data_IF_756786209192
#
_entry.id   IF_756786209192
#
_cell.length_a   1.000
_cell.length_b   1.000
_cell.length_c   1.000
_cell.angle_alpha   90.00
_cell.angle_beta   90.00
_cell.angle_gamma   90.00
#
_symmetry.space_group_name_H-M   'P 1'
#
loop_
_entity.id
_entity.type
_entity.pdbx_description
1 polymer ?
#
# COMPACT_ATOMS: atom_id res chain seq x y z
N UNK A 1 -11.70 14.05 -6.55
CA UNK A 1 -11.78 12.42 -6.03
C UNK A 1 -13.78 12.34 -6.22
N UNK A 2 -14.36 12.44 -7.19
CA UNK A 2 -15.48 12.91 -7.48
C UNK A 2 -16.73 11.48 -7.30
N UNK A 3 -16.41 10.44 -8.04
CA UNK A 3 -17.03 9.24 -8.46
C UNK A 3 -16.36 8.57 -7.40
N UNK A 4 -15.89 9.37 -6.17
CA UNK A 4 -15.56 7.62 -5.14
C UNK A 4 -16.49 8.25 -3.42
N UNK A 5 -17.54 7.64 -3.55
CA UNK A 5 -18.61 6.76 -2.80
C UNK A 5 -18.10 7.11 -1.51
N UNK A 6 -17.36 6.27 -1.17
CA UNK A 6 -16.52 5.51 0.04
C UNK A 6 -14.45 6.00 -0.46
N UNK A 7 -14.41 6.83 0.54
CA UNK A 7 -13.19 7.36 0.98
C UNK A 7 -12.16 6.43 1.47
N UNK A 8 -11.02 6.10 0.74
CA UNK A 8 -10.18 5.22 1.16
C UNK A 8 -10.10 5.95 2.47
N UNK A 9 -9.46 4.42 3.65
CA UNK A 9 -8.66 5.12 4.96
C UNK A 9 -7.58 5.54 4.56
N UNK A 10 -6.98 6.49 4.78
CA UNK A 10 -5.24 6.89 4.65
C UNK A 10 -4.53 6.59 5.65
N UNK A 11 -3.59 6.27 6.39
CA UNK A 11 -3.19 6.30 7.41
C UNK A 11 -1.94 7.73 7.45
N UNK A 12 -1.90 8.43 8.86
CA UNK A 12 -1.03 8.87 8.93
C UNK A 12 0.54 9.21 8.41
N UNK A 13 0.77 7.90 8.58
CA UNK A 13 2.55 7.38 7.73
C UNK A 13 2.24 6.62 6.40
N UNK A 14 1.19 7.09 5.72
CA UNK A 14 0.89 6.22 4.61
C UNK A 14 2.29 6.50 3.79
N UNK A 15 3.03 7.98 3.39
CA UNK A 15 3.84 8.31 2.55
C UNK A 15 4.73 8.00 3.33
N UNK A 16 5.15 7.88 4.42
CA UNK A 16 6.31 7.83 4.97
C UNK A 16 6.54 6.53 5.76
N UNK A 17 5.91 5.39 5.16
CA UNK A 17 5.69 4.41 5.76
C UNK A 17 6.88 3.75 6.54
N UNK A 18 6.60 2.65 7.22
CA UNK A 18 7.87 1.92 7.59
C UNK A 18 8.40 0.49 6.55
N UNK A 19 7.55 0.42 5.17
CA UNK A 19 7.82 -0.38 4.53
C UNK A 19 8.58 -0.41 3.49
N UNK A 20 8.71 0.85 3.12
CA UNK A 20 9.78 1.51 1.82
C UNK A 20 8.99 1.37 0.66
N UNK A 21 7.84 0.82 0.61
CA UNK A 21 6.85 1.40 -0.21
C UNK A 21 5.39 1.30 0.34
N UNK A 22 4.30 2.32 -0.55
CA UNK A 22 2.94 2.83 -0.44
C UNK A 22 2.29 1.86 -0.79
N UNK A 23 1.63 1.12 0.49
CA UNK A 23 0.88 0.02 0.25
C UNK A 23 -0.46 0.20 0.57
N UNK A 24 -1.52 -0.08 -1.05
CA UNK A 24 -2.88 0.30 -0.81
C UNK A 24 -3.65 -1.56 -0.54
N UNK A 25 -3.86 -1.70 0.28
CA UNK A 25 -4.90 -3.14 0.52
C UNK A 25 -6.20 -2.28 -0.40
N UNK A 26 -6.64 -3.34 -0.94
CA UNK A 26 -8.18 -3.26 -1.81
C UNK A 26 -8.85 -4.89 -1.32
N UNK A 27 -9.94 -4.25 -0.66
CA UNK A 27 -10.86 -5.25 -0.36
C UNK A 27 -12.38 -4.95 -1.61
N UNK A 28 -13.14 -6.12 -0.97
CA UNK A 28 -14.53 -6.01 -2.54
C UNK A 28 -15.36 -4.93 -2.13
N UNK A 29 -16.33 -5.27 -1.31
CA UNK A 29 -17.10 -4.85 -0.97
C UNK A 29 -17.68 -4.17 0.48
N UNK A 30 -18.48 -3.19 0.78
CA UNK A 30 -19.15 -3.11 1.98
C UNK A 30 -20.53 -3.91 2.12
N UNK A 31 -20.92 -4.13 3.17
CA UNK A 31 -22.32 -5.22 3.81
C UNK A 31 -22.72 -3.70 4.86
N UNK A 32 -23.88 -3.09 4.94
CA UNK A 32 -24.72 -2.47 5.20
C UNK A 32 -26.43 -2.27 5.14
N UNK A 33 -26.05 -1.15 5.84
CA UNK A 33 -28.21 -1.06 5.17
C UNK A 33 -27.81 0.66 4.18
N UNK A 34 -28.77 1.09 3.30
CA UNK A 34 -28.66 1.98 2.83
C UNK A 34 -28.39 3.22 3.70
N UNK A 35 -28.42 3.64 4.45
CA UNK A 35 -27.85 5.10 5.56
C UNK A 35 -26.34 4.83 5.64
N UNK A 36 -25.53 3.64 5.51
CA UNK A 36 -24.42 3.42 5.30
C UNK A 36 -23.45 4.06 4.33
N UNK A 37 -24.19 4.61 2.91
CA UNK A 37 -23.83 5.00 2.21
C UNK A 37 -23.14 5.87 2.30
N UNK A 38 -22.27 6.46 2.63
CA UNK A 38 -21.65 8.13 3.04
C UNK A 38 -20.02 7.80 2.98
N UNK A 39 -19.48 9.11 3.39
CA UNK A 39 -18.18 9.13 2.62
C UNK A 39 -17.11 8.52 3.10
N UNK A 40 -17.86 8.41 4.20
CA UNK A 40 -16.19 7.97 5.19
C UNK A 40 -16.36 6.78 5.98
N UNK A 41 -17.07 6.05 5.41
CA UNK A 41 -17.83 4.86 6.09
C UNK A 41 -16.69 4.00 5.98
N UNK A 42 -15.88 3.65 4.77
CA UNK A 42 -14.48 2.85 5.18
C UNK A 42 -13.75 2.94 6.21
N UNK A 43 -13.58 4.15 6.20
CA UNK A 43 -12.65 5.26 7.44
C UNK A 43 -13.46 4.83 8.70
N UNK A 44 -14.52 4.76 8.57
CA UNK A 44 -14.83 5.04 10.56
C UNK A 44 -15.13 3.05 10.33
N UNK A 45 -15.25 2.46 9.28
CA UNK A 45 -14.85 0.99 9.41
C UNK A 45 -13.56 0.51 10.42
N UNK A 46 -12.71 1.15 9.14
CA UNK A 46 -11.01 0.63 9.67
C UNK A 46 -11.04 0.75 10.83
N UNK A 47 -10.83 2.39 11.40
CA UNK A 47 -10.77 2.72 12.57
C UNK A 47 -11.66 1.88 13.57
N UNK A 48 -12.44 1.72 13.66
CA UNK A 48 -13.50 0.49 14.05
C UNK A 48 -12.85 -0.83 14.62
N UNK A 49 -12.77 -1.72 13.30
CA UNK A 49 -12.50 -3.09 13.38
C UNK A 49 -10.63 -3.23 13.32
N UNK A 50 -9.88 -2.38 12.53
CA UNK A 50 -8.70 -1.94 12.20
C UNK A 50 -7.71 -1.38 13.44
N UNK A 51 -8.52 -0.48 14.37
CA UNK A 51 -7.61 0.38 15.40
C UNK A 51 -7.91 0.36 16.58
N UNK A 52 -9.30 0.18 17.33
CA UNK A 52 -10.17 0.95 18.00
C UNK A 52 -10.81 -0.95 18.67
N UNK A 53 -11.28 -1.97 17.78
CA UNK A 53 -12.02 -3.57 18.17
C UNK A 53 -11.01 -4.21 16.81
N UNK A 54 -11.39 -5.18 17.20
CA UNK A 54 -10.81 -6.83 16.90
C UNK A 54 -11.80 -7.16 15.82
N UNK A 55 -11.78 -7.32 14.69
CA UNK A 55 -12.04 -8.66 13.56
C UNK A 55 -11.24 -8.98 13.21
N UNK A 56 -10.98 -10.53 13.25
CA UNK A 56 -10.63 -11.84 11.90
C UNK A 56 -10.13 -11.56 10.84
N UNK A 57 -10.97 -10.42 10.41
CA UNK A 57 -10.33 -9.85 8.91
C UNK A 57 -9.24 -8.92 8.36
N UNK A 58 -9.70 -7.71 9.74
CA UNK A 58 -8.41 -6.91 9.52
C UNK A 58 -7.63 -7.31 10.61
N UNK A 59 -7.53 -8.25 11.64
CA UNK A 59 -6.18 -8.80 11.91
C UNK A 59 -5.50 -9.74 11.33
N UNK A 60 -5.94 -10.34 10.10
CA UNK A 60 -5.50 -11.44 9.66
C UNK A 60 -4.75 -10.19 8.26
N UNK A 61 -5.55 -9.45 7.85
CA UNK A 61 -4.72 -8.39 6.79
C UNK A 61 -3.23 -7.94 7.59
N UNK A 62 -3.69 -7.60 9.21
CA UNK A 62 -2.60 -6.78 9.32
C UNK A 62 -1.24 -7.66 9.60
N UNK A 63 -1.40 -8.79 10.46
CA UNK A 63 -0.32 -9.75 10.59
C UNK A 63 0.00 -10.21 9.02
N UNK A 64 -0.74 -10.59 8.07
CA UNK A 64 0.17 -10.63 6.53
C UNK A 64 1.09 -9.48 6.03
N UNK A 65 0.64 -8.19 6.27
CA UNK A 65 1.11 -6.92 5.84
C UNK A 65 3.06 -6.85 6.76
N UNK A 66 2.42 -7.44 8.34
CA UNK A 66 3.52 -6.99 9.06
C UNK A 66 4.37 -8.34 9.13
N UNK A 67 4.35 -9.67 8.22
CA UNK A 67 4.84 -10.82 7.94
C UNK A 67 4.35 -11.95 9.16
N UNK A 68 3.88 -11.73 9.91
CA UNK A 68 3.46 -12.38 11.15
C UNK A 68 2.40 -13.69 10.51
N UNK A 69 2.67 -15.22 10.96
CA UNK A 69 1.81 -16.04 11.01
C UNK A 69 0.77 -16.12 12.68
N UNK A 70 -0.03 -17.50 12.24
CA UNK A 70 -0.69 -17.56 13.47
C UNK A 70 -0.41 -17.31 14.86
N UNK A 71 0.81 -17.49 15.02
CA UNK A 71 1.83 -17.91 16.49
C UNK A 71 2.08 -16.62 17.07
N UNK A 72 2.23 -15.49 16.39
CA UNK A 72 2.38 -13.91 16.69
C UNK A 72 1.03 -13.72 17.27
N UNK A 73 1.68 -12.94 18.08
CA UNK A 73 0.58 -12.07 19.05
C UNK A 73 0.55 -10.54 18.47
N UNK A 74 -0.87 -10.19 17.45
CA UNK A 74 -0.90 -8.73 17.36
C UNK A 74 -1.06 -7.94 18.29
N UNK A 75 -0.28 -7.10 18.76
CA UNK A 75 -0.34 -6.17 20.02
C UNK A 75 -0.97 -5.20 19.55
N UNK A 76 -1.90 -4.11 20.67
CA UNK A 76 -2.49 -3.16 20.27
C UNK A 76 -1.82 -1.50 19.70
N UNK A 77 -0.66 -1.90 19.86
CA UNK A 77 -0.15 -0.50 19.16
C UNK A 77 0.68 -1.50 17.69
N UNK A 78 0.58 -2.46 17.92
CA UNK A 78 1.75 -2.97 16.13
C UNK A 78 0.11 -2.46 15.10
N UNK A 79 -1.05 -2.92 16.12
CA UNK A 79 -2.51 -3.12 15.06
C UNK A 79 -2.72 -1.64 14.76
N UNK A 80 -2.77 -0.82 15.61
CA UNK A 80 -2.53 0.82 15.50
C UNK A 80 -1.39 1.02 14.66
N UNK A 81 0.01 1.23 14.46
CA UNK A 81 1.32 1.54 13.61
C UNK A 81 1.00 1.04 12.48
N UNK A 82 0.29 -0.28 12.31
CA UNK A 82 -0.06 -1.07 10.94
C UNK A 82 -0.94 -0.08 9.91
N UNK A 83 -2.05 0.39 10.56
CA UNK A 83 -3.00 0.96 10.01
C UNK A 83 -2.38 2.46 9.55
N UNK A 84 -1.89 2.79 10.64
CA UNK A 84 -1.56 4.23 10.23
C UNK A 84 -0.42 4.56 8.99
N UNK A 85 0.41 3.28 8.68
CA UNK A 85 1.58 2.86 7.80
C UNK A 85 0.82 2.57 6.33
N UNK A 86 -0.36 2.04 6.18
CA UNK A 86 -0.74 1.31 4.96
C UNK A 86 -2.28 2.14 4.40
N UNK A 87 -2.37 2.23 3.66
CA UNK A 87 -4.12 2.77 2.95
C UNK A 87 -4.84 1.50 2.58
N UNK A 88 -6.34 1.72 2.86
CA UNK A 88 -7.51 0.74 2.98
C UNK A 88 -8.81 0.84 1.81
N UNK A 89 -9.09 0.41 0.86
CA UNK A 89 -10.24 0.92 0.36
C UNK A 89 -11.22 -0.80 -0.33
N UNK A 90 -12.29 -0.16 -0.54
CA UNK A 90 -12.79 -1.45 -1.11
C UNK A 90 -13.32 -0.69 -1.92
N UNK A 91 -13.38 -2.24 -3.31
CA UNK A 91 -13.51 -1.57 -4.56
C UNK A 91 -14.86 -1.10 -4.96
N UNK A 92 -15.86 -1.90 -4.84
CA UNK A 92 -16.92 -1.37 -4.80
C UNK A 92 -17.20 -0.25 -4.21
N UNK A 93 -18.07 0.69 -4.98
CA UNK A 93 -18.49 2.11 -4.23
C UNK A 93 -20.12 1.91 -4.25
N UNK A 94 -20.24 1.15 -3.63
CA UNK A 94 -21.92 0.60 -3.34
C UNK A 94 -22.18 -0.10 -2.09
N UNK A 95 -23.25 -0.21 -1.25
CA UNK A 95 -23.63 -1.13 -0.28
C UNK A 95 -24.26 -2.13 -1.24
N UNK A 96 -23.26 -3.68 -0.77
CA UNK A 96 -23.96 -4.66 -1.45
C UNK A 96 -25.47 -5.13 -0.95
N UNK A 97 -25.11 -5.15 0.29
CA UNK A 97 -26.39 -6.03 0.74
C UNK A 97 -26.03 -5.92 2.23
N UNK A 98 -27.05 -6.18 3.30
CA UNK A 98 -26.89 -6.15 5.08
C UNK A 98 -26.37 -7.42 5.56
N UNK A 99 -26.11 -8.45 4.52
CA UNK A 99 -25.61 -9.73 4.75
C UNK A 99 -24.63 -10.57 3.90
N UNK A 100 -23.38 -10.64 4.78
CA UNK A 100 -22.26 -11.59 4.50
C UNK A 100 -22.60 -12.58 2.84
N UNK A 101 -21.80 -12.66 2.39
CA UNK A 101 -21.85 -13.55 0.78
C UNK A 101 -23.11 -13.04 -0.03
N UNK A 102 -23.61 -11.86 -0.03
CA UNK A 102 -24.20 -11.06 -1.33
C UNK A 102 -23.08 -10.23 -1.73
N UNK A 103 -22.90 -11.02 -3.39
CA UNK A 103 -22.26 -10.58 -4.59
C UNK A 103 -22.29 -9.01 -4.90
N UNK A 104 -21.65 -8.18 -5.31
CA UNK A 104 -21.75 -7.23 -6.41
C UNK A 104 -22.14 -7.60 -7.71
N UNK A 105 -23.41 -6.63 -7.73
CA UNK A 105 -23.58 -7.17 -9.32
C UNK A 105 -22.81 -6.66 -10.43
N UNK A 106 -22.87 -6.61 -11.62
CA UNK A 106 -21.90 -6.75 -12.60
C UNK A 106 -21.95 -4.80 -12.86
N UNK A 107 -23.18 -4.29 -12.42
CA UNK A 107 -23.00 -2.77 -12.68
C UNK A 107 -22.47 -1.79 -11.54
N UNK A 108 -22.66 -2.58 -10.20
CA UNK A 108 -21.86 -2.20 -9.42
C UNK A 108 -20.20 -2.07 -9.93
N UNK A 109 -19.77 -3.63 -10.31
CA UNK A 109 -18.09 -3.33 -10.42
C UNK A 109 -17.85 -2.13 -11.57
N UNK A 110 -18.46 -2.04 -12.69
CA UNK A 110 -18.06 -1.27 -13.65
C UNK A 110 -18.31 0.26 -13.35
N UNK A 111 -19.42 0.42 -12.55
CA UNK A 111 -19.46 1.88 -12.17
C UNK A 111 -18.47 2.12 -10.59
N UNK A 112 -17.60 0.89 -10.65
CA UNK A 112 -16.55 1.48 -9.20
C UNK A 112 -14.81 1.59 -10.10
N UNK A 113 -14.85 1.17 -11.44
CA UNK A 113 -13.61 1.45 -12.16
C UNK A 113 -13.05 2.67 -12.29
N UNK A 114 -13.66 3.89 -12.26
CA UNK A 114 -13.57 5.31 -12.27
C UNK A 114 -13.20 5.66 -11.14
N UNK A 115 -13.73 5.37 -9.76
CA UNK A 115 -13.40 5.36 -8.49
C UNK A 115 -11.90 4.85 -8.19
N UNK A 116 -11.66 3.62 -8.63
CA UNK A 116 -10.32 3.01 -7.90
C UNK A 116 -9.27 4.09 -9.13
N UNK A 117 -9.55 3.93 -9.99
CA UNK A 117 -8.49 5.11 -10.51
C UNK A 117 -8.11 6.04 -10.07
N UNK A 118 -8.99 6.72 -9.85
CA UNK A 118 -8.96 8.55 -9.01
C UNK A 118 -8.18 8.06 -7.76
N UNK A 119 -8.29 6.92 -7.02
CA UNK A 119 -7.69 6.51 -5.66
C UNK A 119 -6.60 6.32 -5.95
N UNK A 120 -6.17 5.03 -6.71
CA UNK A 120 -4.90 5.38 -7.41
C UNK A 120 -3.63 6.44 -8.04
N UNK A 121 -4.21 7.18 -8.98
CA UNK A 121 -3.69 8.41 -9.14
C UNK A 121 -3.67 9.36 -7.74
N UNK A 122 -4.36 10.04 -6.88
CA UNK A 122 -4.20 10.17 -5.88
C UNK A 122 -3.32 9.75 -4.72
N UNK A 123 -3.36 8.57 -4.18
CA UNK A 123 -2.54 7.78 -3.78
C UNK A 123 -1.00 7.18 -3.73
N UNK A 124 -0.96 7.28 -5.28
CA UNK A 124 0.04 6.91 -5.86
C UNK A 124 0.85 5.61 -5.17
N UNK A 125 -0.15 4.55 -5.33
CA UNK A 125 0.64 3.47 -4.58
C UNK A 125 1.35 2.52 -4.99
N UNK A 126 2.40 1.83 -4.48
CA UNK A 126 3.78 1.37 -5.18
C UNK A 126 2.96 -0.67 -5.73
N UNK A 127 2.63 -0.78 -4.31
CA UNK A 127 2.10 -2.44 -4.52
C UNK A 127 0.38 -1.97 -4.08
N UNK A 128 -0.20 -2.90 -4.56
CA UNK A 128 -1.51 -3.09 -4.79
C UNK A 128 -2.10 -4.84 -4.23
N UNK A 129 -2.69 -4.49 -2.75
CA UNK A 129 -2.70 -6.24 -2.18
C UNK A 129 -4.15 -6.42 -2.41
N UNK A 130 -4.16 -7.21 -3.41
CA UNK A 130 -5.98 -7.67 -3.42
C UNK A 130 -6.45 -8.42 -3.20
N UNK A 131 -7.28 -8.61 -2.13
CA UNK A 131 -8.16 -9.54 -1.44
C UNK A 131 -9.16 -9.99 -2.12
N UNK A 132 -8.46 -11.42 -2.69
CA UNK A 132 -9.41 -12.37 -3.05
C UNK A 132 -9.80 -12.72 -4.69
N UNK A 133 -9.92 -13.54 -4.99
CA UNK A 133 -10.37 -13.94 -6.38
C UNK A 133 -11.71 -13.38 -6.98
N UNK A 134 -12.03 -13.06 -6.67
CA UNK A 134 -13.16 -12.59 -7.39
C UNK A 134 -13.53 -10.72 -7.59
N UNK A 135 -12.63 -10.35 -6.37
CA UNK A 135 -12.06 -8.83 -6.72
C UNK A 135 -11.40 -9.24 -7.88
N UNK A 136 -10.47 -10.19 -8.11
CA UNK A 136 -9.03 -9.53 -8.94
C UNK A 136 -9.64 -10.47 -10.24
N UNK A 137 -10.68 -11.08 -10.81
CA UNK A 137 -11.33 -11.14 -11.93
C UNK A 137 -12.12 -9.69 -12.67
N UNK A 138 -12.42 -9.08 -11.40
CA UNK A 138 -13.65 -8.11 -11.46
C UNK A 138 -12.74 -6.68 -11.98
N UNK A 139 -11.73 -6.68 -11.22
CA UNK A 139 -10.45 -5.61 -11.58
C UNK A 139 -10.19 -5.14 -12.90
N UNK A 140 -10.34 -3.48 -13.52
CA UNK A 140 -9.83 -2.77 -14.46
C UNK A 140 -8.56 -3.18 -14.69
N UNK A 141 -7.75 -2.76 -15.90
CA UNK A 141 -6.09 -2.67 -16.04
C UNK A 141 -5.67 -1.95 -14.83
N UNK A 142 -4.59 -2.38 -13.90
CA UNK A 142 -3.65 -1.96 -13.33
C UNK A 142 -2.85 -1.01 -13.83
N UNK A 143 -2.63 0.11 -13.78
CA UNK A 143 -1.25 0.96 -14.65
C UNK A 143 -0.35 0.09 -14.48
N UNK A 144 0.44 0.30 -15.54
CA UNK A 144 2.18 0.09 -15.21
C UNK A 144 2.59 0.46 -14.12
N UNK A 145 3.63 -0.18 -13.58
CA UNK A 145 4.79 0.27 -12.38
C UNK A 145 4.09 -0.03 -10.48
N UNK A 146 2.78 -0.29 -10.57
CA UNK A 146 2.45 -0.71 -9.70
C UNK A 146 2.81 -2.53 -9.63
N UNK A 147 3.47 -2.95 -8.34
CA UNK A 147 3.37 -4.31 -7.78
C UNK A 147 1.89 -4.84 -7.33
N UNK A 148 1.25 -5.36 -8.14
CA UNK A 148 -0.21 -5.95 -7.30
C UNK A 148 0.26 -7.82 -6.95
N UNK A 149 -0.14 -8.05 -5.97
CA UNK A 149 -0.07 -9.42 -5.47
C UNK A 149 -1.73 -9.65 -4.83
N UNK A 150 -2.63 -11.00 -5.43
CA UNK A 150 -3.58 -11.46 -5.38
C UNK A 150 -3.32 -12.47 -4.17
N UNK A 151 -3.81 -11.92 -3.15
CA UNK A 151 -4.14 -13.05 -1.81
C UNK A 151 -5.39 -13.71 -1.66
N UNK A 152 -5.40 -14.72 -1.26
CA UNK A 152 -6.57 -15.73 -0.51
C UNK A 152 -7.50 -14.67 0.27
N UNK A 153 -8.85 -14.31 0.27
CA UNK A 153 -9.04 -13.77 1.25
C UNK A 153 -9.32 -13.97 2.34
N UNK A 154 -9.23 -13.10 3.48
CA UNK A 154 -9.04 -13.17 4.99
C UNK A 154 -9.86 -14.39 5.65
N UNK A 155 -10.95 -14.21 4.97
CA UNK A 155 -12.60 -15.04 5.43
C UNK A 155 -12.65 -16.43 4.34
N UNK A 156 -11.82 -16.94 3.66
CA UNK A 156 -11.73 -17.96 2.66
C UNK A 156 -10.94 -19.05 3.61
N UNK A 157 -11.52 -20.47 3.10
CA UNK A 157 -10.93 -21.59 3.91
C UNK A 157 -9.62 -21.94 3.24
N UNK A 158 -9.23 -21.17 2.00
CA UNK A 158 -7.93 -21.17 1.65
C UNK A 158 -6.60 -20.33 2.11
N UNK A 159 -7.44 -19.67 3.04
CA UNK A 159 -6.19 -18.88 3.82
C UNK A 159 -5.04 -19.17 4.13
N UNK A 160 -3.97 -18.94 3.97
CA UNK A 160 -2.66 -19.04 4.36
C UNK A 160 -2.03 -18.03 4.62
N UNK A 161 -1.03 -17.86 5.84
CA UNK A 161 -0.17 -16.99 6.29
C UNK A 161 0.75 -16.83 5.48
N UNK A 162 1.72 -18.30 5.25
CA UNK A 162 2.68 -18.52 4.45
C UNK A 162 2.88 -18.03 3.44
N UNK A 163 1.13 -18.33 2.75
CA UNK A 163 1.35 -17.81 1.09
C UNK A 163 1.24 -16.38 1.13
N UNK A 164 0.55 -16.11 2.11
CA UNK A 164 -0.27 -14.77 1.57
C UNK A 164 1.02 -13.58 2.25
N UNK A 165 1.57 -14.05 3.15
CA UNK A 165 2.63 -13.00 3.54
C UNK A 165 4.08 -13.48 2.22
N UNK A 166 4.27 -14.46 1.95
CA UNK A 166 4.99 -14.24 0.76
C UNK A 166 4.61 -13.61 -0.09
N UNK A 167 3.89 -13.84 -0.84
CA UNK A 167 3.13 -12.62 -1.87
C UNK A 167 3.64 -10.95 -1.62
N UNK A 168 2.90 -10.65 -0.30
CA UNK A 168 3.30 -9.32 0.10
C UNK A 168 5.01 -8.88 0.61
N UNK A 169 5.41 -9.60 0.88
CA UNK A 169 6.76 -9.27 0.88
C UNK A 169 7.15 -9.77 -0.15
N UNK A 170 6.91 -10.57 -1.16
CA UNK A 170 7.68 -10.16 -2.70
C UNK A 170 7.56 -8.94 -3.31
N UNK A 171 6.41 -8.37 -3.16
CA UNK A 171 5.77 -7.14 -3.62
C UNK A 171 6.58 -6.09 -3.22
N UNK A 172 6.79 -5.89 -2.19
CA UNK A 172 7.88 -4.99 -1.27
C UNK A 172 8.98 -4.91 -1.38
N UNK A 173 9.65 -6.26 -1.93
CA UNK A 173 11.39 -6.22 -1.99
C UNK A 173 11.29 -6.18 -3.67
N UNK A 174 10.49 -6.25 -4.49
CA UNK A 174 10.35 -5.67 -5.81
C UNK A 174 10.35 -4.67 -6.00
N UNK A 175 9.33 -4.14 -5.36
CA UNK A 175 9.26 -2.29 -5.25
C UNK A 175 10.84 -1.92 -5.04
N UNK A 176 11.41 -2.04 -3.83
CA UNK A 176 13.07 -1.99 -3.23
C UNK A 176 13.87 -2.51 -4.48
N UNK A 177 13.83 -2.96 -4.93
CA UNK A 177 14.88 -3.42 -5.72
C UNK A 177 14.44 -2.47 -7.00
N UNK A 178 13.69 -2.30 -7.70
CA UNK A 178 13.41 -1.68 -8.76
C UNK A 178 14.13 -0.04 -8.40
N UNK A 179 13.99 0.12 -7.17
CA UNK A 179 14.20 1.83 -6.63
C UNK A 179 15.73 1.85 -6.63
N UNK A 180 16.54 0.50 -5.95
CA UNK A 180 17.65 0.69 -5.97
C UNK A 180 18.73 0.13 -7.28
N UNK A 181 17.71 -0.46 -8.08
CA UNK A 181 18.24 -0.26 -9.91
C UNK A 181 18.23 0.71 -10.24
N UNK A 182 17.19 2.32 -10.32
CA UNK A 182 17.24 3.38 -10.79
C UNK A 182 17.88 4.21 -10.16
N UNK A 183 18.04 4.40 -8.66
CA UNK A 183 19.61 4.98 -8.47
C UNK A 183 20.77 4.74 -8.89
N UNK A 184 21.16 3.01 -9.20
CA UNK A 184 22.47 2.64 -9.94
C UNK A 184 22.49 2.99 -11.38
N UNK A 185 21.36 3.13 -11.91
CA UNK A 185 21.33 3.70 -12.90
C UNK A 185 21.54 5.20 -13.31
N UNK A 186 21.56 6.11 -11.99
CA UNK A 186 21.65 6.94 -12.67
C UNK A 186 23.25 7.81 -12.28
N UNK A 187 23.98 6.66 -11.16
CA UNK A 187 24.87 6.44 -10.81
C UNK A 187 25.96 6.49 -11.76
N UNK A 188 25.47 4.82 -12.56
CA UNK A 188 26.18 4.40 -13.81
C UNK A 188 26.30 5.35 -15.18
N UNK A 189 25.27 6.44 -15.11
CA UNK A 189 25.16 7.14 -16.26
C UNK A 189 25.78 8.42 -15.99
N UNK A 190 26.47 8.43 -14.61
CA UNK A 190 27.12 10.33 -14.71
C UNK A 190 25.89 11.38 -14.41
N UNK A 191 24.39 10.82 -13.98
CA UNK A 191 23.55 11.73 -14.16
C UNK A 191 23.42 12.44 -12.53
N UNK A 192 23.95 12.08 -11.85
CA UNK A 192 24.70 12.44 -10.62
C UNK A 192 26.12 13.53 -10.20
N UNK A 193 26.08 14.39 -10.04
CA UNK A 193 27.41 14.94 -9.26
C UNK A 193 27.67 13.71 -8.29
N UNK A 194 29.22 14.26 -8.38
CA UNK A 194 29.50 13.33 -6.83
C UNK A 194 30.48 14.57 -6.46
N UNK A 195 30.00 14.93 -5.06
CA UNK A 195 28.56 14.49 -3.97
C UNK A 195 27.75 15.12 -4.68
N UNK A 196 26.03 14.59 -4.19
CA UNK A 196 25.01 15.08 -4.34
C UNK A 196 24.13 15.09 -3.39
N UNK A 197 23.27 15.69 -3.49
CA UNK A 197 21.81 16.28 -2.54
C UNK A 197 20.58 14.80 -2.75
N UNK A 198 19.77 14.91 -1.94
CA UNK A 198 18.58 13.66 -1.81
C UNK A 198 17.59 14.26 -3.65
N UNK A 199 17.94 15.92 -3.20
CA UNK A 199 17.18 17.07 -4.27
C UNK A 199 17.52 16.01 -5.83
N UNK A 200 18.71 16.12 -6.16
CA UNK A 200 19.19 15.47 -7.41
C UNK A 200 18.65 13.99 -7.86
N UNK A 201 18.08 13.10 -6.58
CA UNK A 201 18.04 12.00 -7.07
C UNK A 201 15.82 12.25 -7.00
N UNK A 202 15.45 12.88 -6.25
CA UNK A 202 14.04 13.38 -6.77
C UNK A 202 13.59 14.22 -8.20
N UNK A 203 14.48 14.82 -8.70
CA UNK A 203 14.48 15.73 -10.12
C UNK A 203 15.19 14.82 -11.05
N UNK A 204 15.54 13.68 -11.23
CA UNK A 204 15.88 12.50 -11.84
C UNK A 204 14.80 11.87 -11.69
N UNK A 205 14.36 11.56 -11.25
CA UNK A 205 13.37 9.88 -11.05
C UNK A 205 11.89 10.74 -10.78
N UNK A 206 11.58 12.29 -10.94
CA UNK A 206 9.83 12.73 -10.06
C UNK A 206 9.72 11.89 -8.96
N UNK A 207 10.49 12.19 -8.27
CA UNK A 207 10.28 11.17 -7.20
C UNK A 207 9.89 11.90 -5.72
N UNK A 208 8.32 11.77 -4.77
CA UNK A 208 9.06 12.45 -3.41
C UNK A 208 10.03 12.28 -2.65
N UNK A 209 9.93 13.39 -1.75
CA UNK A 209 11.71 13.39 -1.32
C UNK A 209 11.65 12.15 -0.11
N UNK A 210 10.61 11.27 0.39
CA UNK A 210 10.77 10.28 1.27
C UNK A 210 11.59 9.14 0.72
N UNK A 211 10.87 8.45 -0.74
CA UNK A 211 11.12 7.61 -1.55
C UNK A 211 12.69 7.60 -1.72
N UNK A 212 12.79 9.29 -2.26
CA UNK A 212 14.43 9.11 -2.47
C UNK A 212 15.33 9.41 -1.46
N UNK A 213 14.97 10.00 -0.07
CA UNK A 213 15.83 9.38 1.25
C UNK A 213 16.07 7.93 1.14
N UNK A 214 15.24 7.32 1.30
CA UNK A 214 15.21 5.62 1.90
C UNK A 214 15.53 5.09 0.55
N UNK A 215 15.74 4.93 -0.68
CA UNK A 215 17.02 4.51 -1.73
C UNK A 215 18.66 5.11 -1.06
N UNK A 216 18.63 6.23 -0.77
CA UNK A 216 19.66 6.44 -0.77
C UNK A 216 20.35 6.27 0.38
N UNK A 217 19.22 5.89 1.90
CA UNK A 217 19.83 5.45 3.21
C UNK A 217 20.07 3.97 2.48
N UNK A 218 19.41 3.20 1.82
CA UNK A 218 19.80 1.62 1.67
C UNK A 218 20.67 1.57 0.68
N UNK A 219 21.12 2.40 0.00
CA UNK A 219 22.39 2.50 -0.61
C UNK A 219 23.50 3.04 0.40
N UNK A 220 23.51 3.34 1.06
CA UNK A 220 24.36 3.53 2.00
C UNK A 220 24.72 2.44 2.72
N UNK A 221 23.22 1.99 3.60
CA UNK A 221 23.60 0.20 4.08
C UNK A 221 24.60 -0.69 3.16
N UNK A 222 24.36 -0.77 1.98
CA UNK A 222 24.77 -1.33 0.87
C UNK A 222 26.39 -1.07 0.51
N UNK A 223 27.11 0.05 0.91
CA UNK A 223 28.16 0.87 0.85
C UNK A 223 28.45 0.99 -0.87
N UNK A 224 27.22 1.36 -1.53
CA UNK A 224 27.24 2.20 -2.63
C UNK A 224 27.40 3.62 -2.47
N UNK A 225 27.09 4.05 -1.84
CA UNK A 225 27.23 5.56 -1.02
C UNK A 225 27.86 5.95 0.14
N UNK A 226 28.48 7.22 0.44
CA UNK A 226 28.94 7.51 1.76
C UNK A 226 27.44 8.55 2.00
N UNK A 227 27.29 8.85 2.87
CA UNK A 227 26.00 9.61 4.00
C UNK A 227 27.37 10.96 4.31
N UNK A 228 27.61 12.26 4.28
CA UNK A 228 27.79 13.19 5.01
C UNK A 228 26.59 14.30 5.46
N UNK A 229 26.99 14.84 6.45
CA UNK A 229 26.17 15.78 7.19
C UNK A 229 26.92 17.10 6.79
N UNK A 230 26.05 18.16 6.19
CA UNK A 230 27.32 19.39 6.39
C UNK A 230 25.85 20.71 6.18
N UNK A 231 25.50 21.64 6.90
CA UNK A 231 25.00 22.41 7.34
C UNK A 231 23.84 22.30 7.07
N UNK A 232 23.23 21.08 7.48
CA UNK A 232 22.23 20.96 7.95
C UNK A 232 21.39 20.06 6.75
N UNK A 233 22.31 19.38 5.30
CA UNK A 233 22.16 19.03 4.72
C UNK A 233 22.54 17.60 4.63
N UNK A 234 21.73 16.52 3.86
CA UNK A 234 22.37 15.18 3.90
C UNK A 234 22.98 15.55 2.13
N UNK A 235 24.10 15.29 2.30
CA UNK A 235 25.19 14.43 1.40
C UNK A 235 25.98 13.98 0.70
N UNK A 236 25.42 13.28 -0.38
CA UNK A 236 25.80 11.94 -0.61
C UNK A 236 27.07 11.78 -1.39
N UNK A 237 27.66 10.80 -1.40
CA UNK A 237 29.11 10.86 -2.31
C UNK A 237 28.84 9.14 -2.76
N UNK A 238 29.33 9.42 -3.99
CA UNK A 238 29.58 7.51 -4.83
C UNK A 238 30.83 7.15 -4.37
N UNK A 239 30.98 6.12 -4.07
CA UNK A 239 32.04 4.52 -3.78
C UNK A 239 32.53 4.07 -4.94
#
# INVERSE_FOLDING_TARGET
>A
MENVVFKPWVGSNYVTNTFGARILVLGESHYGSPEDEYEDYTIDVVKMWGQENRLAFFTKIAKTVLNYDSSNYLTNHERYALWENVAFYNYVQAIVGEGARIRPTSEMWQKSKTALNQVIHKLDPQVLVVLGTELANNLPDIPEGIEVCYLNHPSSGGYSYATNNQLVQNSIEAVKRNDDLQLAALIKSKKLTNPFTVAKVQRNLLWGNWRAKNVCTRAVSKGLLELTEIDDKLIYRVI
#
